data_IF_783192106568
#
_entry.id   IF_783192106568
#
_cell.length_a   1.000
_cell.length_b   1.000
_cell.length_c   1.000
_cell.angle_alpha   90.00
_cell.angle_beta   90.00
_cell.angle_gamma   90.00
#
_symmetry.space_group_name_H-M   'P 1'
#
loop_
_entity.id
_entity.type
_entity.pdbx_description
1 polymer ?
#
# COMPACT_ATOMS: atom_id res chain seq x y z
N UNK A 1 -11.15 -38.60 0.24
CA UNK A 1 -11.10 -37.08 0.06
C UNK A 1 -9.86 -36.68 -0.40
N UNK A 2 -10.06 -36.00 -1.26
CA UNK A 2 -9.01 -34.83 -1.40
C UNK A 2 -8.29 -34.18 -0.42
N UNK A 3 -7.05 -34.00 0.43
CA UNK A 3 -6.77 -33.26 1.02
C UNK A 3 -6.46 -31.26 0.20
N UNK A 4 -7.51 -30.53 1.11
CA UNK A 4 -7.18 -29.00 -0.23
C UNK A 4 -5.80 -28.88 0.12
N UNK A 5 -5.34 -28.51 -1.21
CA UNK A 5 -4.32 -28.10 -1.36
C UNK A 5 -3.81 -26.85 -0.62
N UNK A 6 -3.10 -26.57 0.77
CA UNK A 6 -2.42 -25.33 1.40
C UNK A 6 -2.87 -24.36 -0.16
N UNK A 7 -3.02 -23.21 -0.22
CA UNK A 7 -3.15 -22.23 -1.65
C UNK A 7 -2.24 -21.29 -0.76
N UNK A 8 -0.75 -21.82 -1.37
CA UNK A 8 0.51 -20.82 -0.64
C UNK A 8 0.53 -19.77 -1.69
N UNK A 9 -0.18 -18.77 -1.03
CA UNK A 9 -0.25 -17.42 -1.93
C UNK A 9 1.43 -16.89 -1.92
N UNK A 10 1.59 -16.88 -3.48
CA UNK A 10 2.91 -16.16 -3.39
C UNK A 10 2.53 -14.54 -2.87
N UNK A 11 3.94 -13.60 -1.95
CA UNK A 11 3.69 -12.34 -1.80
C UNK A 11 3.12 -11.47 -3.16
N UNK A 12 3.59 -11.73 -4.32
CA UNK A 12 3.39 -11.05 -5.69
C UNK A 12 2.36 -11.17 -5.86
N UNK A 13 1.73 -12.10 -5.68
CA UNK A 13 0.01 -12.87 -6.45
C UNK A 13 -0.43 -12.15 -5.46
N UNK A 14 -0.47 -11.92 -4.14
CA UNK A 14 -1.06 -11.17 -3.35
C UNK A 14 -1.59 -9.36 -3.55
N UNK A 15 0.27 -9.04 -4.24
CA UNK A 15 -0.42 -7.90 -4.82
C UNK A 15 -0.94 -7.57 -6.16
N UNK A 16 -0.69 -8.36 -6.94
CA UNK A 16 -1.95 -8.45 -8.34
C UNK A 16 -2.93 -8.82 -7.99
N UNK A 17 -3.50 -9.04 -7.19
CA UNK A 17 -4.97 -9.77 -6.54
C UNK A 17 -5.29 -8.00 -5.96
N UNK A 18 -4.38 -7.10 -5.65
CA UNK A 18 -4.73 -6.20 -5.32
C UNK A 18 -4.66 -4.90 -6.34
N UNK A 19 -4.43 -5.17 -7.59
CA UNK A 19 -4.86 -3.83 -8.63
C UNK A 19 -6.29 -3.48 -8.65
N UNK A 20 -6.60 -2.31 -8.83
CA UNK A 20 -7.90 -2.14 -8.94
C UNK A 20 -8.50 -1.33 -7.69
N UNK A 21 -7.93 -2.15 -6.59
CA UNK A 21 -8.35 -1.80 -5.05
C UNK A 21 -7.28 -1.16 -3.93
N UNK A 22 -8.13 -0.37 -3.00
CA UNK A 22 -7.57 0.10 -2.18
C UNK A 22 -6.25 -0.42 -1.16
N UNK A 23 -5.09 0.08 -1.17
CA UNK A 23 -3.97 -0.30 -0.14
C UNK A 23 -3.88 0.82 0.16
N UNK A 24 -3.31 -0.15 1.68
CA UNK A 24 -2.79 1.07 2.56
C UNK A 24 -1.06 0.41 3.06
N UNK A 25 -0.14 1.47 2.66
CA UNK A 25 1.25 0.98 2.42
C UNK A 25 1.50 2.16 3.62
N UNK A 26 2.87 1.20 4.24
CA UNK A 26 3.60 1.70 5.58
C UNK A 26 4.87 1.60 4.70
N UNK A 27 5.78 2.73 4.80
CA UNK A 27 7.50 3.41 4.73
C UNK A 27 7.97 3.15 5.70
N UNK A 28 9.10 3.04 5.36
CA UNK A 28 10.23 2.61 6.47
C UNK A 28 10.43 3.87 6.68
N UNK A 29 10.07 5.49 6.88
CA UNK A 29 10.08 6.94 7.75
C UNK A 29 8.12 6.45 8.37
N UNK A 30 8.53 7.27 9.16
CA UNK A 30 6.76 7.76 9.61
C UNK A 30 5.73 7.96 8.61
N UNK A 31 5.86 7.88 7.66
CA UNK A 31 5.18 7.90 6.30
C UNK A 31 4.14 7.15 5.98
N UNK A 32 2.71 7.05 5.62
CA UNK A 32 1.80 6.06 5.54
C UNK A 32 0.96 6.33 4.28
N UNK A 33 0.65 5.90 2.94
CA UNK A 33 0.21 5.95 2.01
C UNK A 33 -1.13 5.20 1.58
N UNK A 34 -2.41 5.52 1.61
CA UNK A 34 -3.69 4.71 1.30
C UNK A 34 -3.65 5.64 -0.09
N UNK A 35 -4.10 4.52 -1.23
CA UNK A 35 -4.36 4.91 -2.51
C UNK A 35 -5.17 3.41 -3.32
N UNK A 36 -5.74 3.88 -4.25
CA UNK A 36 -5.89 2.68 -5.42
C UNK A 36 -4.38 2.25 -6.20
N UNK A 37 -4.04 1.29 -6.20
CA UNK A 37 -3.38 0.70 -6.68
C UNK A 37 -3.49 0.06 -8.29
N UNK A 38 -2.80 0.86 -8.97
CA UNK A 38 -3.01 1.02 -10.26
C UNK A 38 -2.11 -0.01 -11.03
N UNK A 39 -1.05 -0.41 -10.29
CA UNK A 39 0.06 -1.54 -10.92
C UNK A 39 1.40 -1.43 -10.22
N UNK A 40 1.86 -2.40 -10.30
CA UNK A 40 3.70 -2.20 -9.58
C UNK A 40 4.18 -3.37 -10.96
N UNK A 41 6.06 -3.07 -10.57
CA UNK A 41 6.70 -4.05 -10.93
C UNK A 41 7.79 -5.07 -10.42
N UNK A 42 8.52 -5.53 -10.92
CA UNK A 42 9.18 -6.30 -9.94
C UNK A 42 10.52 -6.07 -8.94
N UNK A 43 10.44 -4.60 -8.42
CA UNK A 43 11.12 -3.69 -7.66
C UNK A 43 10.12 -3.32 -7.02
N UNK A 44 8.74 -3.51 -7.01
CA UNK A 44 7.69 -3.40 -5.85
C UNK A 44 7.62 -1.34 -6.12
N UNK A 45 8.35 -0.67 -7.11
CA UNK A 45 7.63 0.50 -7.49
C UNK A 45 6.07 0.60 -7.89
N UNK A 46 5.24 1.18 -7.18
CA UNK A 46 3.67 1.24 -7.27
C UNK A 46 3.34 2.35 -8.14
N UNK A 47 2.23 2.43 -9.17
CA UNK A 47 1.03 3.27 -9.39
C UNK A 47 -0.13 3.41 -8.31
N UNK A 48 -0.48 4.62 -7.87
CA UNK A 48 -1.39 4.77 -7.26
C UNK A 48 -2.28 5.96 -7.26
N UNK A 49 -3.43 6.12 -7.36
CA UNK A 49 -4.31 7.08 -7.63
C UNK A 49 -5.65 6.97 -6.37
N UNK A 50 -5.89 8.00 -6.67
CA UNK A 50 -6.40 9.02 -5.53
C UNK A 50 -6.12 9.04 -4.10
N UNK A 51 -5.28 9.57 -3.51
CA UNK A 51 -3.82 8.93 -2.75
C UNK A 51 -3.78 10.15 -1.81
N UNK A 52 -4.00 8.96 -0.46
CA UNK A 52 -3.91 9.86 0.52
C UNK A 52 -2.21 9.56 1.60
N UNK A 53 -1.53 10.44 2.07
CA UNK A 53 -0.21 10.52 2.27
C UNK A 53 -0.75 10.92 3.75
N UNK A 54 0.11 10.21 5.25
CA UNK A 54 -0.06 11.01 6.25
C UNK A 54 1.53 10.70 6.77
N UNK A 55 2.04 11.66 7.38
CA UNK A 55 2.98 11.83 7.78
C UNK A 55 3.00 12.46 9.71
N UNK A 56 3.56 11.27 10.13
CA UNK A 56 3.52 12.05 11.57
C UNK A 56 4.79 13.48 11.95
N UNK A 57 4.14 14.23 11.91
CA UNK A 57 5.50 15.36 12.22
C UNK A 57 5.65 15.82 13.82
N UNK A 58 6.66 16.65 14.34
CA UNK A 58 6.69 16.92 15.69
C UNK A 58 5.76 17.86 16.38
N UNK A 59 4.94 18.43 15.24
CA UNK A 59 3.70 19.48 15.57
C UNK A 59 2.13 18.49 15.53
N UNK A 60 2.22 17.23 14.58
CA UNK A 60 1.42 16.69 14.58
C UNK A 60 1.05 16.09 13.05
N UNK A 61 0.09 15.07 13.31
CA UNK A 61 -0.29 14.58 12.14
C UNK A 61 -0.77 15.34 10.56
N UNK A 62 0.45 14.78 9.33
CA UNK A 62 -0.33 15.95 8.42
C UNK A 62 -0.83 14.73 7.24
N UNK A 63 -1.66 14.87 6.71
CA UNK A 63 -2.40 14.70 5.54
C UNK A 63 -2.30 15.71 4.68
N UNK A 64 -2.05 14.85 2.96
CA UNK A 64 -1.83 15.25 1.77
C UNK A 64 -2.62 14.33 0.86
N UNK A 65 -3.37 14.98 -0.20
CA UNK A 65 -4.66 14.27 -0.88
C UNK A 65 -3.47 14.67 -2.51
N UNK A 66 -3.45 13.35 -3.09
CA UNK A 66 -2.79 13.47 -4.31
C UNK A 66 -3.46 13.07 -5.17
N UNK A 67 -3.46 13.25 -6.40
CA UNK A 67 -4.19 12.34 -8.04
C UNK A 67 -3.20 11.40 -8.09
N UNK A 68 -2.51 11.27 -8.67
CA UNK A 68 -1.58 10.05 -8.73
C UNK A 68 0.03 10.15 -8.60
N UNK A 69 0.52 9.40 -7.88
CA UNK A 69 1.82 8.84 -7.70
C UNK A 69 2.81 7.98 -8.42
N UNK A 70 4.17 7.89 -8.06
CA UNK A 70 4.77 6.73 -8.09
C UNK A 70 5.69 6.63 -7.26
N UNK A 71 4.89 5.44 -6.71
CA UNK A 71 5.63 5.26 -5.39
C UNK A 71 7.21 4.29 -5.43
N UNK A 72 8.37 4.91 -4.89
CA UNK A 72 9.60 4.19 -5.34
C UNK A 72 9.52 2.71 -3.72
N UNK A 73 9.65 1.42 -4.44
CA UNK A 73 9.18 0.35 -3.65
C UNK A 73 10.55 0.24 -2.97
N UNK A 74 11.74 0.64 -2.68
CA UNK A 74 13.17 0.76 -1.95
C UNK A 74 12.61 1.11 -0.28
N UNK A 75 11.19 1.63 -0.55
CA UNK A 75 11.13 2.53 0.92
C UNK A 75 9.79 1.97 1.60
N UNK A 76 9.59 1.08 0.67
CA UNK A 76 7.99 0.32 1.36
C UNK A 76 8.46 -0.55 2.60
N UNK A 77 8.05 -0.69 3.80
CA UNK A 77 7.37 -2.31 4.52
C UNK A 77 6.93 -2.80 4.89
N UNK A 78 5.57 -2.46 4.49
CA UNK A 78 4.64 -3.45 4.56
C UNK A 78 3.41 -2.86 3.92
N UNK A 79 2.73 -3.99 3.06
CA UNK A 79 1.42 -4.10 2.45
C UNK A 79 0.55 -4.31 2.96
N UNK A 80 -0.95 -3.30 2.88
CA UNK A 80 -2.24 -4.21 3.70
C UNK A 80 -3.36 -3.91 2.65
N UNK A 81 -3.86 -4.64 2.10
CA UNK A 81 -4.85 -4.93 0.63
C UNK A 81 -5.90 -4.40 1.43
N UNK A 82 -6.96 -3.37 1.43
CA UNK A 82 -8.32 -2.68 2.09
C UNK A 82 -8.31 -2.17 3.09
N UNK A 83 -6.67 -1.54 3.39
CA UNK A 83 -6.52 -0.72 4.69
C UNK A 83 -7.15 1.00 4.20
N UNK A 84 -7.49 1.29 5.20
CA UNK A 84 -8.04 2.86 4.87
C UNK A 84 -7.13 3.87 5.60
N UNK A 85 -6.02 3.42 6.07
CA UNK A 85 -5.19 4.10 7.01
C UNK A 85 -4.99 4.11 8.33
N UNK A 86 -4.17 5.25 9.06
CA UNK A 86 -4.18 4.79 10.56
C UNK A 86 -5.44 5.75 10.95
N UNK A 87 -6.17 4.95 11.79
CA UNK A 87 -7.32 6.08 12.78
C UNK A 87 -6.73 7.54 12.99
N UNK A 88 -7.90 8.14 12.56
CA UNK A 88 -7.89 10.24 12.93
C UNK A 88 -8.31 10.36 14.09
N UNK A 89 -7.11 9.87 15.18
CA UNK A 89 -8.07 10.32 16.35
C UNK A 89 -7.61 11.54 16.62
#
# INVERSE_FOLDING_TARGET
MATPASSQLLPLELIDKCVGSKIHIIMKSDKEIVGTLLGFDDFVNMVLEDVTEFENTAEGRRVTKLDQILLNGNNITMLIPGGEGPDVI
#
